data_IF_741756999454
#
_entry.id   IF_741756999454
#
_cell.length_a   1.000
_cell.length_b   1.000
_cell.length_c   1.000
_cell.angle_alpha   90.00
_cell.angle_beta   90.00
_cell.angle_gamma   90.00
#
_symmetry.space_group_name_H-M   'P 1'
#
loop_
_entity.id
_entity.type
_entity.pdbx_description
1 polymer ?
#
# COMPACT_ATOMS: atom_id res chain seq x y z
N UNK A 1 27.17 -6.00 -1.28
CA UNK A 1 26.61 -5.35 0.19
C UNK A 1 25.35 -5.39 -0.43
N UNK A 2 24.62 -5.79 0.63
CA UNK A 2 23.03 -5.48 0.69
C UNK A 2 22.55 -3.70 0.55
N UNK A 3 22.04 -3.47 -0.32
CA UNK A 3 21.80 -1.51 0.18
C UNK A 3 20.99 -1.44 1.19
N UNK A 4 21.42 -0.67 2.07
CA UNK A 4 20.61 0.00 3.40
C UNK A 4 19.66 0.91 2.74
N UNK A 5 18.41 0.64 3.34
CA UNK A 5 17.07 1.85 3.05
C UNK A 5 16.80 2.58 4.41
N UNK A 6 17.04 3.91 4.46
CA UNK A 6 16.28 4.85 5.05
C UNK A 6 14.94 4.92 5.22
N UNK A 7 14.44 5.08 5.59
CA UNK A 7 12.78 6.03 5.51
C UNK A 7 12.76 7.31 6.30
N UNK A 8 12.37 8.45 6.03
CA UNK A 8 12.36 9.55 6.96
C UNK A 8 10.37 9.86 6.54
N UNK A 9 9.69 10.11 7.50
CA UNK A 9 8.34 10.60 7.30
C UNK A 9 8.04 11.52 8.50
N UNK A 10 7.00 11.79 8.84
CA UNK A 10 6.26 13.04 9.90
C UNK A 10 5.69 11.94 10.43
N UNK A 11 5.78 11.84 11.90
CA UNK A 11 5.34 11.36 12.93
C UNK A 11 3.36 10.89 12.41
N UNK A 12 2.98 11.90 12.25
CA UNK A 12 1.47 11.88 11.54
C UNK A 12 0.97 11.50 10.73
N UNK A 13 1.92 11.12 9.67
CA UNK A 13 1.71 10.54 8.31
C UNK A 13 2.87 9.55 8.00
N UNK A 14 2.82 8.15 8.40
CA UNK A 14 3.57 7.45 8.06
C UNK A 14 2.69 6.69 6.91
N UNK A 15 4.24 6.38 5.96
CA UNK A 15 4.12 5.62 4.65
C UNK A 15 3.84 4.21 5.18
N UNK A 16 2.26 3.88 5.83
CA UNK A 16 2.01 2.46 6.17
C UNK A 16 2.17 1.31 5.31
N UNK A 17 1.70 1.98 3.77
CA UNK A 17 1.45 1.22 2.42
C UNK A 17 3.48 0.36 2.08
N UNK A 18 4.22 1.08 2.36
CA UNK A 18 5.12 1.27 2.30
C UNK A 18 5.90 0.00 3.22
N UNK A 19 5.56 0.88 4.50
CA UNK A 19 6.34 -0.53 6.25
C UNK A 19 5.82 -1.33 5.65
N UNK A 20 4.45 -1.48 5.42
CA UNK A 20 3.86 -2.79 5.54
C UNK A 20 4.35 -3.54 4.37
N UNK A 21 4.74 -3.57 3.08
CA UNK A 21 5.18 -3.86 1.84
C UNK A 21 6.44 -4.46 2.24
N UNK A 22 7.75 -3.80 2.74
CA UNK A 22 9.04 -4.54 3.32
C UNK A 22 8.82 -4.98 3.97
N UNK A 23 8.54 -5.06 5.11
CA UNK A 23 8.47 -5.96 5.91
C UNK A 23 7.85 -7.46 5.76
N UNK A 24 6.73 -7.73 4.49
CA UNK A 24 5.85 -8.64 3.86
C UNK A 24 6.92 -9.48 3.11
N UNK A 25 7.90 -8.19 2.28
CA UNK A 25 8.97 -8.77 1.42
C UNK A 25 10.01 -9.15 1.58
N UNK A 26 10.14 -9.09 3.20
CA UNK A 26 11.67 -9.19 3.58
C UNK A 26 12.78 -8.05 3.38
N UNK A 27 12.66 -7.45 3.17
CA UNK A 27 12.98 -5.79 3.30
C UNK A 27 13.32 -4.97 3.94
N UNK A 28 14.55 -5.04 4.54
CA UNK A 28 15.19 -4.11 5.82
C UNK A 28 14.86 -2.88 5.75
N UNK A 29 14.25 -1.99 6.08
CA UNK A 29 14.08 -0.48 6.18
C UNK A 29 14.46 0.12 7.61
N UNK A 30 15.74 1.22 8.14
CA UNK A 30 15.55 1.94 8.84
C UNK A 30 14.48 3.12 8.68
N UNK A 31 13.86 2.93 9.72
CA UNK A 31 12.58 4.14 10.15
C UNK A 31 13.20 5.01 10.95
N UNK A 32 12.58 6.64 10.45
CA UNK A 32 13.30 7.27 11.05
C UNK A 32 11.80 9.01 11.14
N UNK A 33 10.94 8.82 11.70
CA UNK A 33 9.76 9.50 12.00
C UNK A 33 9.95 10.83 12.52
N UNK A 34 11.10 11.36 11.87
CA UNK A 34 11.78 13.04 12.56
C UNK A 34 11.30 13.78 11.69
N UNK A 35 10.81 13.73 10.30
CA UNK A 35 10.09 14.96 9.74
C UNK A 35 9.14 15.84 10.52
N UNK A 36 8.92 17.02 10.16
CA UNK A 36 8.14 18.07 10.59
C UNK A 36 6.46 17.58 10.14
N UNK A 37 5.66 17.65 11.13
CA UNK A 37 4.27 17.37 10.56
C UNK A 37 3.68 18.01 9.20
N UNK A 38 3.16 17.48 8.18
CA UNK A 38 2.79 17.56 6.92
C UNK A 38 3.83 17.03 5.74
N UNK A 39 5.07 17.00 6.81
CA UNK A 39 5.98 16.18 5.40
C UNK A 39 5.18 14.77 4.98
N UNK A 40 5.66 14.82 3.48
CA UNK A 40 5.77 13.33 3.02
C UNK A 40 6.56 12.64 3.59
N UNK A 41 6.64 11.42 3.05
CA UNK A 41 8.33 10.89 3.17
C UNK A 41 9.30 10.54 2.17
N UNK A 42 10.58 10.49 2.66
CA UNK A 42 11.69 10.09 1.47
C UNK A 42 12.59 8.96 2.03
N UNK A 43 13.14 8.61 0.95
CA UNK A 43 13.72 7.00 1.31
C UNK A 43 14.82 7.30 0.15
N UNK A 44 15.93 7.12 1.49
CA UNK A 44 17.71 7.27 1.44
C UNK A 44 18.38 5.76 0.89
N UNK A 45 18.87 5.66 -0.41
CA UNK A 45 19.42 4.32 -0.42
C UNK A 45 21.08 4.60 -0.09
N UNK A 46 21.55 4.04 0.80
CA UNK A 46 22.91 3.76 0.94
C UNK A 46 24.07 4.30 -0.20
N UNK A 47 23.70 4.04 -1.56
CA UNK A 47 24.13 4.87 -2.73
C UNK A 47 24.27 6.09 -2.87
N UNK A 48 23.46 6.82 -1.75
CA UNK A 48 22.92 8.46 -2.12
C UNK A 48 21.67 8.25 -3.28
N UNK A 49 21.58 7.35 -3.42
CA UNK A 49 19.64 7.77 -4.81
C UNK A 49 18.68 8.51 -3.77
N UNK A 50 18.02 9.04 -3.96
CA UNK A 50 17.12 9.46 -3.11
C UNK A 50 15.42 9.63 -3.72
N UNK A 51 14.47 9.04 -2.95
CA UNK A 51 13.15 8.64 -4.00
C UNK A 51 12.21 8.87 -2.65
N UNK A 52 11.48 10.22 -3.29
CA UNK A 52 9.74 11.21 -2.42
C UNK A 52 8.97 10.96 -2.80
N UNK A 53 8.94 9.30 -3.80
CA UNK A 53 7.08 9.53 -3.81
C UNK A 53 7.10 8.03 -3.46
N UNK A 54 6.15 7.72 -2.79
CA UNK A 54 5.34 6.71 -1.81
C UNK A 54 5.40 5.18 -2.56
N UNK A 55 4.19 5.76 -3.61
CA UNK A 55 3.87 4.90 -4.34
C UNK A 55 5.20 4.63 -5.44
N UNK A 56 5.90 5.10 -5.89
CA UNK A 56 7.07 4.95 -6.76
C UNK A 56 7.95 3.70 -5.86
N UNK A 57 8.32 4.11 -4.38
CA UNK A 57 9.19 3.35 -3.68
C UNK A 57 8.16 1.97 -3.75
N UNK A 58 7.02 1.59 -3.65
CA UNK A 58 6.22 0.60 -3.16
C UNK A 58 5.67 -0.38 -4.37
N UNK A 59 5.99 0.18 -5.43
CA UNK A 59 6.36 -0.53 -6.87
C UNK A 59 8.13 -1.03 -6.80
N UNK A 60 8.44 -0.40 -6.48
CA UNK A 60 10.18 -0.83 -6.23
C UNK A 60 10.52 -2.24 -5.22
N UNK A 61 9.34 -1.95 -3.95
CA UNK A 61 9.29 -3.19 -3.18
C UNK A 61 8.82 -4.35 -3.76
N UNK A 62 7.78 -4.06 -4.50
CA UNK A 62 7.17 -5.22 -4.93
C UNK A 62 8.06 -5.66 -6.09
N UNK A 63 9.20 -5.17 -6.54
CA UNK A 63 9.97 -5.53 -7.66
C UNK A 63 11.34 -6.37 -7.50
N UNK A 64 11.53 -5.68 -6.18
CA UNK A 64 12.89 -6.39 -5.39
C UNK A 64 12.63 -7.65 -4.73
N UNK A 65 11.33 -7.83 -4.09
CA UNK A 65 10.59 -8.43 -3.46
C UNK A 65 10.85 -10.00 -3.57
N UNK A 66 11.16 -10.99 -3.14
CA UNK A 66 11.41 -12.63 -2.88
C UNK A 66 10.44 -13.09 -3.04
N UNK A 67 8.71 -12.63 -2.74
CA UNK A 67 7.63 -13.11 -2.60
C UNK A 67 7.47 -13.27 -4.66
N UNK A 68 6.77 -14.14 -4.68
CA UNK A 68 6.49 -14.60 -6.23
C UNK A 68 5.13 -13.77 -6.54
N UNK A 69 5.00 -13.05 -7.97
CA UNK A 69 4.14 -12.47 -8.76
C UNK A 69 4.18 -11.25 -7.71
N UNK A 70 4.42 -10.43 -6.74
CA UNK A 70 4.16 -9.61 -5.50
C UNK A 70 4.21 -8.10 -6.66
N UNK A 71 4.30 -8.35 -7.65
CA UNK A 71 4.37 -6.74 -8.45
C UNK A 71 3.99 -7.27 -9.87
N UNK A 72 3.15 -8.46 -9.87
CA UNK A 72 2.79 -9.16 -11.27
C UNK A 72 3.31 -10.03 -11.80
N UNK A 73 3.09 -11.17 -12.75
CA UNK A 73 3.72 -12.09 -13.10
C UNK A 73 3.97 -12.04 -14.80
N UNK A 74 3.14 -10.28 -15.22
CA UNK A 74 3.47 -10.34 -16.57
C UNK A 74 2.78 -8.73 -16.91
N UNK A 75 3.26 -8.32 -17.80
CA UNK A 75 2.96 -6.58 -18.06
C UNK A 75 1.26 -6.37 -17.60
N UNK A 76 0.31 -7.45 -18.28
CA UNK A 76 -1.18 -6.85 -17.69
C UNK A 76 -1.26 -6.87 -16.46
N UNK A 77 -0.82 -7.91 -15.18
CA UNK A 77 -1.24 -7.62 -14.15
C UNK A 77 -0.50 -6.29 -13.17
N UNK A 78 1.05 -5.94 -13.71
CA UNK A 78 1.74 -5.16 -13.41
C UNK A 78 1.17 -3.83 -13.53
N UNK A 79 0.33 -3.46 -14.50
CA UNK A 79 -0.42 -2.64 -14.88
C UNK A 79 -1.45 -2.29 -14.03
N UNK A 80 -2.21 -3.43 -14.03
CA UNK A 80 -3.58 -3.35 -13.13
C UNK A 80 -2.87 -3.28 -11.73
N UNK A 81 -2.14 -3.63 -11.30
CA UNK A 81 -1.35 -3.21 -10.07
C UNK A 81 -1.27 -1.62 -9.80
N UNK A 82 -0.90 -1.52 -10.65
CA UNK A 82 -0.64 0.15 -10.75
C UNK A 82 -2.05 0.69 -10.85
N UNK A 83 -2.57 0.53 -11.47
CA UNK A 83 -4.02 1.47 -11.52
C UNK A 83 -4.71 1.24 -9.73
N UNK A 84 -4.21 -0.21 -9.29
CA UNK A 84 -5.01 -0.10 -7.77
C UNK A 84 -4.31 0.54 -6.47
N UNK A 85 -2.44 0.77 -7.37
CA UNK A 85 -2.16 1.56 -6.13
C UNK A 85 -2.44 3.60 -6.61
N UNK A 86 -3.08 3.24 -7.62
CA UNK A 86 -3.46 5.04 -7.80
C UNK A 86 -4.83 4.78 -7.02
N UNK A 87 -5.74 4.18 -7.08
CA UNK A 87 -6.91 4.05 -7.15
C UNK A 87 -6.75 4.13 -5.11
N UNK A 88 -6.13 3.98 -4.73
CA UNK A 88 -5.78 3.85 -3.12
C UNK A 88 -5.59 5.16 -2.37
N UNK A 89 -5.75 6.39 -2.97
CA UNK A 89 -5.77 7.11 -2.34
C UNK A 89 -7.33 8.13 -2.46
N UNK A 90 -8.50 7.17 -3.34
CA UNK A 90 -9.64 7.69 -3.32
C UNK A 90 -10.54 7.68 -2.13
N UNK A 91 -9.24 6.54 -1.56
CA UNK A 91 -10.22 6.07 0.01
C UNK A 91 -9.97 7.12 1.07
N UNK A 92 -9.19 8.04 0.83
CA UNK A 92 -8.56 9.44 1.33
C UNK A 92 -9.60 10.71 1.29
N UNK A 93 -10.51 10.26 0.49
CA UNK A 93 -11.27 11.55 0.16
C UNK A 93 -12.57 11.24 0.44
N UNK A 94 -13.09 12.06 1.35
CA UNK A 94 -14.03 11.46 2.69
C UNK A 94 -15.48 11.49 1.97
N UNK A 95 -15.29 12.44 0.82
CA UNK A 95 -16.81 12.12 -0.51
C UNK A 95 -16.91 10.87 -1.23
N UNK A 96 -15.38 10.34 -1.47
CA UNK A 96 -16.03 9.29 -2.47
C UNK A 96 -15.47 8.05 -1.82
N UNK A 97 -15.47 7.88 -0.63
CA UNK A 97 -14.71 6.90 0.45
C UNK A 97 -15.79 5.61 0.61
N UNK A 98 -17.09 6.23 0.56
CA UNK A 98 -18.50 4.77 0.44
C UNK A 98 -18.43 4.43 -0.73
N UNK A 99 -18.20 5.32 -2.03
CA UNK A 99 -18.12 4.64 -2.79
C UNK A 99 -16.85 3.33 -3.27
N UNK A 100 -16.09 4.24 -3.05
CA UNK A 100 -14.59 3.28 -3.04
C UNK A 100 -14.55 2.16 -2.27
N UNK A 101 -15.00 2.27 -1.10
CA UNK A 101 -15.25 1.08 -0.27
C UNK A 101 -16.22 -0.32 -1.13
N UNK A 102 -17.22 0.74 -1.74
CA UNK A 102 -18.26 -0.90 -2.24
C UNK A 102 -17.61 -0.80 -3.67
N UNK A 103 -17.09 0.23 -4.50
CA UNK A 103 -16.06 -0.38 -5.57
C UNK A 103 -15.32 -1.96 -5.10
N UNK A 104 -14.48 -1.38 -4.49
CA UNK A 104 -13.11 -2.60 -3.93
C UNK A 104 -14.19 -4.07 -3.55
N UNK A 105 -15.07 -3.51 -2.95
CA UNK A 105 -16.06 -4.72 -2.06
C UNK A 105 -16.58 -5.48 -3.27
N UNK A 106 -17.24 -5.08 -4.18
CA UNK A 106 -17.74 -5.73 -5.43
C UNK A 106 -16.84 -5.98 -6.48
N UNK A 107 -15.22 -5.19 -6.67
CA UNK A 107 -14.71 -6.09 -7.54
C UNK A 107 -13.87 -7.57 -6.69
N UNK A 108 -13.87 -7.18 -4.94
CA UNK A 108 -13.78 -8.31 -4.56
C UNK A 108 -14.86 -9.71 -4.22
N UNK A 109 -15.77 -9.45 -4.96
CA UNK A 109 -17.12 -10.74 -4.65
C UNK A 109 -16.59 -12.05 -5.22
N UNK A 110 -15.96 -11.95 -5.86
CA UNK A 110 -15.61 -13.55 -6.98
C UNK A 110 -13.82 -13.18 -7.28
N UNK A 111 -13.30 -12.68 -6.51
CA UNK A 111 -11.58 -12.52 -6.58
C UNK A 111 -11.17 -12.84 -4.98
N UNK A 112 -10.11 -12.92 -4.77
CA UNK A 112 -9.63 -12.88 -3.29
C UNK A 112 -8.33 -11.99 -2.98
N UNK A 113 -7.84 -11.57 -4.24
CA UNK A 113 -6.75 -10.63 -4.24
C UNK A 113 -7.07 -10.07 -5.54
N UNK A 114 -6.40 -8.71 -5.75
CA UNK A 114 -6.86 -7.76 -6.33
C UNK A 114 -6.50 -7.87 -7.99
N UNK A 115 -5.06 -8.41 -8.02
CA UNK A 115 -5.06 -9.06 -9.46
C UNK A 115 -3.94 -10.28 -9.31
N UNK A 116 -4.54 -11.05 -9.84
CA UNK A 116 -3.70 -12.32 -10.45
C UNK A 116 -4.86 -13.44 -9.19
N UNK A 117 -3.95 -14.31 -8.56
CA UNK A 117 -4.07 -15.38 -7.70
C UNK A 117 -2.92 -14.70 -6.62
N UNK A 118 -2.45 -14.20 -6.12
CA UNK A 118 -1.33 -13.93 -5.35
C UNK A 118 -1.52 -12.83 -4.56
N UNK A 119 -1.09 -12.53 -3.05
CA UNK A 119 -0.53 -11.57 -2.92
C UNK A 119 0.54 -10.38 -3.48
N UNK A 120 -0.28 -9.08 -4.05
CA UNK A 120 0.62 -8.23 -4.39
C UNK A 120 0.22 -7.07 -3.45
N UNK A 121 1.49 -6.04 -4.30
CA UNK A 121 1.29 -4.71 -3.41
C UNK A 121 0.11 -3.43 -3.51
N UNK A 122 -0.59 -3.99 -4.61
CA UNK A 122 -2.20 -3.73 -4.84
C UNK A 122 -2.74 -3.83 -3.31
N UNK A 123 -2.80 -4.77 -3.37
CA UNK A 123 -3.78 -5.73 -1.74
C UNK A 123 -3.46 -4.80 -0.71
N UNK A 124 -1.87 -4.42 -0.43
CA UNK A 124 -1.42 -3.98 0.82
C UNK A 124 -1.61 -2.48 0.33
N UNK A 125 -1.68 -1.77 -0.44
CA UNK A 125 -2.46 -0.40 -1.33
C UNK A 125 -3.81 -0.39 -0.44
N UNK A 126 -4.37 -0.98 -0.76
CA UNK A 126 -6.15 -1.13 -0.57
C UNK A 126 -6.41 -1.38 0.88
N UNK A 127 -5.47 -2.34 1.56
CA UNK A 127 -5.52 -2.81 3.27
C UNK A 127 -5.22 -1.46 4.01
N UNK A 128 -3.77 -0.83 3.32
CA UNK A 128 -3.40 0.43 4.35
C UNK A 128 -3.92 1.76 3.79
N UNK A 129 -4.78 1.64 2.81
CA UNK A 129 -5.87 2.99 2.90
C UNK A 129 -6.91 2.23 4.07
N UNK A 130 -8.00 1.53 3.82
CA UNK A 130 -8.77 1.38 4.54
C UNK A 130 -8.55 1.63 6.05
N UNK A 131 -7.39 0.60 6.28
CA UNK A 131 -6.36 0.66 7.57
C UNK A 131 -5.85 2.23 8.39
N UNK A 132 -6.17 3.20 7.24
CA UNK A 132 -5.36 4.80 7.83
C UNK A 132 -6.74 5.48 8.45
N UNK A 133 -7.72 5.24 7.32
CA UNK A 133 -9.10 5.97 8.15
C UNK A 133 -9.73 5.40 9.37
N UNK A 134 -9.27 4.60 10.15
CA UNK A 134 -9.09 4.74 11.99
C UNK A 134 -10.80 3.87 12.18
N UNK A 135 -11.20 4.78 12.79
CA UNK A 135 -12.44 4.56 13.60
C UNK A 135 -13.46 4.15 12.44
N UNK A 136 -13.32 5.48 11.03
CA UNK A 136 -14.74 5.08 10.27
C UNK A 136 -14.79 3.63 9.69
N UNK A 137 -13.21 3.13 9.54
CA UNK A 137 -13.27 1.83 8.94
C UNK A 137 -13.65 0.78 10.16
N UNK A 138 -13.45 0.93 11.36
CA UNK A 138 -13.98 0.00 12.13
C UNK A 138 -15.40 -0.02 12.70
N UNK A 139 -15.85 1.13 12.34
CA UNK A 139 -17.34 1.46 12.27
C UNK A 139 -18.07 0.40 11.12
N UNK A 140 -17.32 0.50 9.82
CA UNK A 140 -17.87 -0.24 9.03
C UNK A 140 -17.27 -1.35 9.03
N UNK A 141 -16.15 -2.57 8.95
CA UNK A 141 -15.61 -3.35 9.45
C UNK A 141 -17.23 -3.93 10.30
N UNK A 142 -17.88 -3.24 11.33
CA UNK A 142 -18.92 -3.87 12.35
C UNK A 142 -19.86 -4.35 11.57
N UNK A 143 -20.43 -3.29 10.75
CA UNK A 143 -21.39 -3.27 9.41
C UNK A 143 -21.43 -4.12 8.66
N UNK A 144 -21.95 -5.21 8.66
CA UNK A 144 -22.33 -6.33 7.30
C UNK A 144 -21.79 -5.43 5.99
N UNK A 145 -22.01 -4.03 5.57
CA UNK A 145 -22.15 -4.10 4.55
C UNK A 145 -20.42 -3.77 3.78
N UNK A 146 -19.39 -4.37 4.37
CA UNK A 146 -18.18 -4.64 3.08
C UNK A 146 -17.06 -5.53 3.45
N UNK A 147 -17.77 -6.77 3.56
CA UNK A 147 -17.22 -8.07 4.33
C UNK A 147 -16.25 -8.94 3.29
N UNK A 148 -16.17 -8.23 2.27
CA UNK A 148 -15.47 -8.53 1.56
C UNK A 148 -13.86 -7.86 1.70
N UNK A 149 -13.50 -7.07 2.25
CA UNK A 149 -12.89 -5.93 2.20
C UNK A 149 -11.85 -6.47 3.54
N UNK A 150 -12.80 -7.11 4.24
CA UNK A 150 -12.08 -7.44 5.88
C UNK A 150 -11.41 -8.79 4.97
N UNK A 151 -11.14 -9.71 4.23
CA UNK A 151 -10.50 -10.95 3.82
C UNK A 151 -9.19 -10.24 2.83
N UNK A 152 -9.17 -9.17 2.58
CA UNK A 152 -7.74 -8.70 2.39
C UNK A 152 -7.10 -8.40 3.47
#
# INVERSE_FOLDING_TARGET
MMEGITVSFAADNPPLSVIAAAKIAGVSLTVDPSLPSGAGCTFYFSSGFKVSNADAFLRYLGRVAQISNFYGQDPIESIQIDEWIEYAHVFSKGSEFEDACSYASKYLSMRTFLVGYSLSVADIAIWTSLAGIGQRWESLRKSKKYQNNTRT
#
